data_IF_475944618736
#
_entry.id   IF_475944618736
#
_cell.length_a   1.000
_cell.length_b   1.000
_cell.length_c   1.000
_cell.angle_alpha   90.00
_cell.angle_beta   90.00
_cell.angle_gamma   90.00
#
_symmetry.space_group_name_H-M   'P 1'
#
loop_
_entity.id
_entity.type
_entity.pdbx_description
1 polymer ?
#
# COMPACT_ATOMS: atom_id res chain seq x y z
N UNK A 1 2.34 30.90 -42.16
CA UNK A 1 2.12 32.12 -41.15
C UNK A 1 1.52 33.12 -41.86
N UNK A 2 2.62 33.45 -42.78
CA UNK A 2 2.33 35.11 -43.26
C UNK A 2 1.01 35.44 -44.14
N UNK A 3 0.99 34.20 -45.11
CA UNK A 3 -0.09 34.79 -46.16
C UNK A 3 -1.42 34.41 -45.61
N UNK A 4 -1.88 34.12 -44.14
CA UNK A 4 -2.84 33.81 -43.40
C UNK A 4 -3.21 35.18 -42.28
N UNK A 5 -2.48 36.01 -42.11
CA UNK A 5 -3.00 37.05 -41.53
C UNK A 5 -2.95 38.13 -42.58
N UNK A 6 -2.39 37.93 -43.89
CA UNK A 6 -2.51 38.66 -45.06
C UNK A 6 -4.19 38.71 -45.66
N UNK A 7 -4.75 37.62 -45.48
CA UNK A 7 -6.26 37.58 -46.22
C UNK A 7 -7.15 37.41 -44.80
N UNK A 8 -6.76 37.73 -43.76
CA UNK A 8 -7.65 37.98 -42.21
C UNK A 8 -7.56 39.83 -42.46
N UNK A 9 -6.25 40.18 -42.90
CA UNK A 9 -6.59 41.71 -43.25
C UNK A 9 -7.49 42.19 -44.30
N UNK A 10 -7.63 41.66 -45.11
CA UNK A 10 -9.08 41.85 -46.14
C UNK A 10 -9.94 41.64 -45.78
N UNK A 11 -10.37 41.37 -44.98
CA UNK A 11 -11.31 40.76 -44.63
C UNK A 11 -12.42 42.34 -43.49
N UNK A 12 -13.50 42.63 -43.86
CA UNK A 12 -13.90 43.58 -43.30
C UNK A 12 -14.04 43.27 -41.90
N UNK A 13 -13.52 44.56 -40.94
CA UNK A 13 -13.92 44.33 -39.55
C UNK A 13 -15.26 43.75 -39.11
N UNK A 14 -15.93 42.79 -39.02
CA UNK A 14 -17.40 42.55 -39.26
C UNK A 14 -17.49 41.36 -38.36
N UNK A 15 -18.70 40.74 -37.86
CA UNK A 15 -19.34 40.05 -37.34
C UNK A 15 -18.51 38.72 -37.30
N UNK A 16 -17.56 38.24 -38.61
CA UNK A 16 -17.08 37.31 -38.92
C UNK A 16 -16.14 37.14 -38.03
N UNK A 17 -14.99 38.58 -37.77
CA UNK A 17 -13.94 38.04 -37.02
C UNK A 17 -13.75 37.71 -35.65
N UNK A 18 -14.96 38.77 -34.97
CA UNK A 18 -15.77 38.62 -33.53
C UNK A 18 -15.88 37.00 -33.03
N UNK A 19 -16.54 36.28 -34.26
CA UNK A 19 -16.99 35.14 -34.30
C UNK A 19 -15.99 34.16 -34.20
N UNK A 20 -14.75 34.36 -35.11
CA UNK A 20 -13.17 33.43 -34.93
C UNK A 20 -12.66 33.89 -34.38
N UNK A 21 -12.74 35.13 -33.29
CA UNK A 21 -11.57 35.37 -31.88
C UNK A 21 -13.01 34.34 -30.87
N UNK A 22 -14.18 34.77 -31.19
CA UNK A 22 -14.78 34.06 -29.75
C UNK A 22 -14.09 32.36 -30.19
N UNK A 23 -14.63 31.88 -31.44
CA UNK A 23 -14.76 30.42 -31.00
C UNK A 23 -12.83 29.88 -31.14
N UNK A 24 -12.05 30.84 -31.11
CA UNK A 24 -10.61 30.37 -31.16
C UNK A 24 -10.64 30.26 -29.10
N UNK A 25 -11.11 31.19 -28.27
CA UNK A 25 -11.31 31.40 -27.45
C UNK A 25 -11.89 30.26 -26.74
N UNK A 26 -13.15 29.64 -27.26
CA UNK A 26 -13.92 28.18 -26.44
C UNK A 26 -13.04 27.27 -26.84
N UNK A 27 -12.55 26.95 -28.06
CA UNK A 27 -11.32 26.00 -28.15
C UNK A 27 -9.98 25.43 -27.56
N UNK A 28 -9.99 27.13 -26.92
CA UNK A 28 -8.80 26.69 -26.34
C UNK A 28 -9.36 26.54 -24.36
N UNK A 29 -10.22 26.96 -24.44
CA UNK A 29 -10.70 26.27 -23.31
C UNK A 29 -11.28 24.82 -22.98
N UNK A 30 -11.89 24.34 -24.28
CA UNK A 30 -12.50 22.81 -24.43
C UNK A 30 -10.65 22.15 -24.14
N UNK A 31 -9.98 22.40 -24.95
CA UNK A 31 -8.84 22.00 -24.75
C UNK A 31 -8.12 21.90 -23.31
N UNK A 32 -7.93 23.10 -22.20
CA UNK A 32 -7.36 23.06 -21.07
C UNK A 32 -8.39 22.59 -20.25
N UNK A 33 -9.74 22.09 -20.33
CA UNK A 33 -10.80 21.39 -19.57
C UNK A 33 -10.27 20.02 -19.89
N UNK A 34 -9.82 19.23 -21.20
CA UNK A 34 -9.69 17.97 -21.45
C UNK A 34 -8.57 17.60 -20.73
N UNK A 35 -7.17 18.51 -20.63
CA UNK A 35 -5.78 18.55 -20.02
C UNK A 35 -6.40 18.06 -19.00
N UNK A 36 -6.71 19.21 -18.42
CA UNK A 36 -7.60 19.18 -16.27
C UNK A 36 -7.83 17.46 -16.29
N UNK A 37 -8.73 17.02 -17.36
CA UNK A 37 -9.09 15.46 -16.91
C UNK A 37 -8.15 14.71 -17.10
N UNK A 38 -7.44 14.67 -18.24
CA UNK A 38 -6.11 13.56 -18.40
C UNK A 38 -5.52 14.01 -16.56
N UNK A 39 -4.82 15.17 -16.41
CA UNK A 39 -4.31 14.90 -15.20
C UNK A 39 -4.82 14.57 -13.84
N UNK A 40 -6.22 14.84 -14.16
CA UNK A 40 -6.56 14.25 -12.70
C UNK A 40 -6.58 12.74 -12.74
N UNK A 41 -7.30 12.14 -14.11
CA UNK A 41 -7.06 10.58 -14.22
C UNK A 41 -5.47 9.99 -13.92
N UNK A 42 -4.89 10.45 -14.30
CA UNK A 42 -3.39 10.37 -13.84
C UNK A 42 -2.79 10.54 -12.46
N UNK A 43 -3.25 11.48 -12.20
CA UNK A 43 -2.95 11.56 -10.77
C UNK A 43 -3.44 10.68 -9.68
N UNK A 44 -4.95 10.70 -9.89
CA UNK A 44 -5.79 9.26 -9.45
C UNK A 44 -5.10 7.84 -9.57
N UNK A 45 -4.26 7.72 -10.84
CA UNK A 45 -3.50 6.31 -11.21
C UNK A 45 -2.49 6.53 -10.44
N UNK A 46 -1.49 7.33 -10.30
CA UNK A 46 -0.25 7.31 -9.32
C UNK A 46 -0.57 7.39 -7.90
N UNK A 47 -1.64 7.97 -7.44
CA UNK A 47 -1.94 8.35 -6.06
C UNK A 47 -2.36 7.04 -5.50
N UNK A 48 -3.54 5.89 -5.94
CA UNK A 48 -3.51 4.80 -6.06
C UNK A 48 -2.49 3.53 -6.06
N UNK A 49 -1.47 3.59 -6.61
CA UNK A 49 -0.24 3.41 -7.21
C UNK A 49 0.39 2.91 -6.01
N UNK A 50 0.61 4.33 -5.31
CA UNK A 50 1.71 4.46 -4.09
C UNK A 50 1.00 4.26 -3.50
N UNK A 51 -0.36 4.67 -2.92
CA UNK A 51 -0.90 3.96 -1.80
C UNK A 51 -1.20 2.40 -1.62
N UNK A 52 -1.21 1.57 -2.26
CA UNK A 52 -1.14 0.07 -2.38
C UNK A 52 0.61 -0.24 -2.10
N UNK A 53 1.70 0.60 -2.77
CA UNK A 53 2.89 0.57 -2.53
C UNK A 53 3.11 0.42 -1.24
N UNK A 54 2.97 1.67 -0.46
CA UNK A 54 3.23 2.05 0.77
C UNK A 54 2.50 1.06 2.11
N UNK A 55 1.34 0.93 1.46
CA UNK A 55 0.42 0.02 2.19
C UNK A 55 1.46 -1.48 2.52
N UNK A 56 1.38 -2.25 1.36
CA UNK A 56 2.13 -3.72 1.29
C UNK A 56 3.84 -3.62 2.16
N UNK A 57 4.60 -2.44 1.85
CA UNK A 57 5.42 -2.25 2.32
C UNK A 57 5.49 -1.91 4.29
N UNK A 58 4.42 -0.83 4.49
CA UNK A 58 4.01 -1.24 6.06
C UNK A 58 3.65 -2.12 6.64
N UNK A 59 2.98 -2.93 5.64
CA UNK A 59 2.64 -4.86 6.14
C UNK A 59 3.76 -5.17 6.35
N UNK A 60 4.30 -5.29 5.02
CA UNK A 60 5.31 -6.64 5.31
C UNK A 60 6.53 -6.34 6.54
N UNK A 61 6.93 -4.69 6.70
CA UNK A 61 7.76 -4.33 7.57
C UNK A 61 7.12 -4.42 8.59
N UNK A 62 6.04 -4.46 9.12
CA UNK A 62 5.05 -5.00 10.71
C UNK A 62 4.75 -6.51 11.10
N UNK A 63 5.12 -7.07 9.86
CA UNK A 63 4.95 -8.55 9.58
C UNK A 63 6.23 -9.32 10.16
N UNK A 64 7.20 -8.40 10.15
CA UNK A 64 9.11 -9.00 10.19
C UNK A 64 9.06 -9.06 11.42
N UNK A 65 8.25 -7.84 12.01
CA UNK A 65 8.56 -8.04 13.43
C UNK A 65 7.59 -8.44 14.47
N UNK A 66 6.38 -8.57 13.85
CA UNK A 66 5.51 -9.52 14.83
C UNK A 66 5.41 -10.79 14.58
N UNK A 67 6.35 -11.56 13.13
CA UNK A 67 6.73 -12.95 13.50
C UNK A 67 8.13 -12.70 13.55
N UNK A 68 8.95 -13.03 14.29
CA UNK A 68 10.27 -13.08 14.62
C UNK A 68 10.80 -14.32 14.07
N UNK A 69 9.96 -15.46 13.52
CA UNK A 69 10.38 -16.46 13.23
C UNK A 69 10.01 -17.24 12.14
N UNK A 70 10.99 -17.30 11.18
CA UNK A 70 10.24 -17.88 9.79
C UNK A 70 9.73 -19.37 10.57
N UNK A 71 9.58 -20.36 11.30
CA UNK A 71 8.97 -21.02 11.54
C UNK A 71 8.43 -21.46 13.02
N UNK A 72 7.49 -21.92 13.18
CA UNK A 72 6.86 -22.41 14.79
C UNK A 72 6.42 -23.68 14.86
N UNK A 73 7.37 -24.06 16.06
CA UNK A 73 7.13 -25.68 16.45
C UNK A 73 6.33 -25.52 17.78
N UNK A 74 5.02 -26.39 17.64
CA UNK A 74 4.26 -26.59 18.81
C UNK A 74 4.29 -28.04 18.52
N UNK A 75 3.86 -28.29 20.09
CA UNK A 75 3.40 -30.09 20.51
C UNK A 75 1.78 -29.47 20.38
N UNK A 76 1.86 -30.99 19.31
CA UNK A 76 0.30 -31.34 19.27
C UNK A 76 -0.44 -32.41 20.38
N UNK A 77 -0.02 -32.64 21.41
CA UNK A 77 -0.27 -32.76 22.68
C UNK A 77 -0.56 -31.98 23.78
N UNK A 78 -1.43 -32.56 24.39
CA UNK A 78 -1.96 -31.62 25.23
C UNK A 78 -1.83 -32.09 26.70
N UNK A 79 -1.47 -31.28 27.98
CA UNK A 79 -1.35 -32.04 28.92
C UNK A 79 -2.52 -32.30 29.93
N UNK A 80 -2.62 -32.65 31.25
CA UNK A 80 -3.92 -33.18 31.61
C UNK A 80 -4.21 -32.08 32.12
N UNK A 81 -3.68 -30.70 32.12
CA UNK A 81 -4.06 -29.03 32.29
C UNK A 81 -4.92 -28.78 31.29
N UNK A 82 -4.84 -29.31 30.19
CA UNK A 82 -5.07 -28.86 29.00
C UNK A 82 -4.40 -27.93 28.33
N UNK A 83 -3.43 -27.23 28.69
CA UNK A 83 -2.19 -26.45 28.33
C UNK A 83 -1.22 -27.63 27.43
N UNK A 84 -0.91 -27.30 25.96
CA UNK A 84 0.49 -27.63 24.86
C UNK A 84 1.39 -28.31 25.92
N UNK A 85 1.56 -29.41 25.81
CA UNK A 85 2.96 -29.97 26.18
C UNK A 85 4.07 -29.41 25.80
N UNK A 86 4.84 -29.44 27.32
CA UNK A 86 6.06 -28.52 26.65
C UNK A 86 7.39 -29.50 25.43
N UNK A 87 7.48 -29.04 24.81
CA UNK A 87 8.86 -29.47 23.65
C UNK A 87 9.29 -30.09 24.85
N UNK A 88 10.18 -31.64 24.06
CA UNK A 88 11.29 -32.41 25.19
C UNK A 88 12.74 -31.80 24.37
N UNK A 89 13.33 -31.12 25.94
CA UNK A 89 14.48 -30.50 25.33
C UNK A 89 15.83 -31.17 24.90
N UNK A 90 15.89 -32.47 24.64
CA UNK A 90 16.61 -32.89 23.83
C UNK A 90 16.26 -32.50 22.40
N UNK A 91 14.53 -32.47 22.14
CA UNK A 91 14.35 -32.12 20.98
C UNK A 91 15.03 -30.46 20.43
N UNK A 92 14.61 -29.28 21.48
CA UNK A 92 15.13 -28.23 20.94
C UNK A 92 16.77 -28.35 21.03
N UNK A 93 17.13 -29.07 21.75
CA UNK A 93 18.61 -29.00 21.37
C UNK A 93 19.04 -29.27 19.73
N UNK A 94 18.68 -30.35 19.54
CA UNK A 94 18.78 -30.85 18.02
C UNK A 94 18.64 -29.63 16.63
N UNK A 95 17.59 -29.12 17.51
CA UNK A 95 16.89 -28.01 16.35
C UNK A 95 17.79 -27.32 16.14
N UNK A 96 18.49 -26.48 16.54
CA UNK A 96 19.93 -25.58 16.75
C UNK A 96 21.23 -26.12 16.21
N UNK A 97 20.92 -27.25 16.08
CA UNK A 97 22.01 -27.85 15.47
C UNK A 97 21.67 -28.41 13.73
N UNK A 98 20.43 -28.57 13.37
CA UNK A 98 20.08 -28.80 11.88
C UNK A 98 20.63 -27.69 10.99
N UNK A 99 21.25 -28.22 9.82
CA UNK A 99 21.87 -27.39 9.18
C UNK A 99 20.75 -26.27 8.26
N UNK A 100 20.80 -25.35 8.12
CA UNK A 100 19.70 -23.70 7.55
C UNK A 100 18.89 -23.30 8.43
N UNK A 101 19.40 -23.86 9.91
CA UNK A 101 18.78 -22.89 11.25
C UNK A 101 19.88 -22.02 11.09
N UNK A 102 19.54 -20.89 11.29
CA UNK A 102 20.59 -19.73 11.66
C UNK A 102 19.97 -19.43 13.29
N UNK A 103 18.82 -19.32 13.90
CA UNK A 103 18.59 -19.23 15.06
C UNK A 103 17.68 -19.68 15.64
N UNK A 104 17.40 -20.65 16.53
CA UNK A 104 16.46 -21.47 17.49
C UNK A 104 16.03 -20.48 18.82
N UNK A 105 15.29 -19.91 19.44
CA UNK A 105 14.78 -20.08 20.58
C UNK A 105 13.27 -20.17 21.19
N UNK A 106 13.81 -21.02 22.19
CA UNK A 106 12.19 -20.94 23.06
C UNK A 106 11.10 -20.18 23.51
N UNK A 107 9.77 -20.37 22.95
CA UNK A 107 9.01 -19.12 23.07
C UNK A 107 8.03 -19.92 23.98
N UNK A 108 7.47 -19.67 24.81
CA UNK A 108 6.35 -19.73 25.53
C UNK A 108 5.07 -18.58 26.39
N UNK A 109 4.36 -18.71 25.52
CA UNK A 109 3.29 -17.72 25.04
C UNK A 109 2.20 -18.00 26.44
N UNK A 110 1.63 -16.98 27.40
CA UNK A 110 0.38 -16.96 28.63
C UNK A 110 -0.18 -16.03 28.18
N UNK A 111 -1.88 -16.17 28.58
CA UNK A 111 -2.37 -15.41 28.56
C UNK A 111 -2.44 -14.86 29.98
N UNK A 112 -2.47 -13.76 30.33
CA UNK A 112 -2.28 -12.86 32.03
C UNK A 112 -3.41 -12.12 32.04
N UNK A 113 -4.51 -12.31 32.89
CA UNK A 113 -5.74 -11.27 33.19
C UNK A 113 -4.67 -9.94 34.23
N UNK A 114 -4.81 -9.19 33.92
CA UNK A 114 -3.89 -8.18 34.57
C UNK A 114 -4.92 -7.55 35.71
N UNK A 115 -5.94 -7.48 35.27
CA UNK A 115 -7.24 -7.27 36.86
C UNK A 115 -8.55 -7.84 36.31
N UNK A 116 -9.51 -7.79 37.67
CA UNK A 116 -10.34 -8.74 37.27
C UNK A 116 -11.57 -7.56 36.17
N UNK A 117 -11.91 -7.76 34.99
CA UNK A 117 -12.94 -7.13 34.38
C UNK A 117 -12.45 -7.18 33.35
N UNK A 118 -11.27 -7.14 33.05
CA UNK A 118 -10.07 -7.04 31.88
C UNK A 118 -10.15 -7.94 31.04
N UNK A 119 -9.65 -7.68 29.72
CA UNK A 119 -9.37 -8.73 28.56
C UNK A 119 -8.24 -9.51 29.29
N UNK A 120 -7.93 -10.77 28.84
CA UNK A 120 -6.52 -11.30 28.71
C UNK A 120 -5.27 -10.60 27.95
N UNK A 121 -4.14 -10.32 28.40
CA UNK A 121 -3.33 -9.92 27.63
C UNK A 121 -2.22 -11.18 27.38
N UNK A 122 -1.89 -11.77 26.03
CA UNK A 122 -1.15 -12.78 25.54
C UNK A 122 0.74 -11.53 25.90
N UNK A 123 1.11 -12.91 26.59
CA UNK A 123 2.94 -12.78 27.05
C UNK A 123 3.57 -13.68 26.81
#
# INVERSE_FOLDING_TARGET
VRGLTAALARLPAGPLLLLARERSRDQATEARRALAGVLVALALAVAMTVMIGSFRESLLQWLDQALPADLYVRTALRGADGLPAPLPPALVAQLGHLHGVARSAPQRSTRLRLAPGREPVAL
#
